data_IF_617988555342
#
_entry.id   IF_617988555342
#
_cell.length_a   1.000
_cell.length_b   1.000
_cell.length_c   1.000
_cell.angle_alpha   90.00
_cell.angle_beta   90.00
_cell.angle_gamma   90.00
#
_symmetry.space_group_name_H-M   'P 1'
#
loop_
_entity.id
_entity.type
_entity.pdbx_description
1 polymer ?
#
# COMPACT_ATOMS: atom_id res chain seq x y z
N UNK A 1 -25.73 -13.31 6.78
CA UNK A 1 -24.79 -12.74 5.38
C UNK A 1 -23.77 -13.56 5.34
N UNK A 2 -23.70 -14.94 4.50
CA UNK A 2 -22.25 -15.50 4.50
C UNK A 2 -21.05 -14.56 4.27
N UNK A 3 -19.90 -14.67 5.19
CA UNK A 3 -19.24 -13.99 5.01
C UNK A 3 -18.14 -14.22 3.78
N UNK A 4 -18.13 -15.74 3.42
CA UNK A 4 -17.94 -15.72 1.80
C UNK A 4 -17.67 -15.22 0.68
N UNK A 5 -19.73 -15.07 0.74
CA UNK A 5 -19.99 -14.68 -0.02
C UNK A 5 -19.58 -12.44 -0.05
N UNK A 6 -19.60 -12.46 0.95
CA UNK A 6 -19.32 -11.13 1.09
C UNK A 6 -18.01 -10.70 0.93
N UNK A 7 -17.29 -11.53 0.98
CA UNK A 7 -15.72 -11.63 0.69
C UNK A 7 -15.61 -11.14 -0.97
N UNK A 8 -16.12 -12.51 -1.11
CA UNK A 8 -15.90 -12.60 -2.82
C UNK A 8 -16.86 -11.59 -3.67
N UNK A 9 -17.83 -10.96 -3.10
CA UNK A 9 -18.55 -9.49 -3.42
C UNK A 9 -17.06 -7.96 -3.64
N UNK A 10 -16.74 -8.29 -2.18
CA UNK A 10 -15.85 -6.92 -2.39
C UNK A 10 -14.51 -7.78 -3.05
N UNK A 11 -14.07 -9.06 -3.37
CA UNK A 11 -13.20 -8.39 -4.18
C UNK A 11 -13.47 -8.46 -6.12
N UNK A 12 -14.45 -8.94 -6.33
CA UNK A 12 -15.21 -8.33 -7.39
C UNK A 12 -14.83 -7.36 -7.59
N UNK A 13 -15.78 -6.42 -6.92
CA UNK A 13 -16.04 -5.17 -6.52
C UNK A 13 -14.66 -4.13 -7.13
N UNK A 14 -13.72 -4.42 -6.49
CA UNK A 14 -12.52 -3.78 -6.18
C UNK A 14 -11.80 -4.80 -7.26
N UNK A 15 -12.01 -4.91 -8.07
CA UNK A 15 -11.40 -5.79 -9.50
C UNK A 15 -9.98 -6.61 -9.01
N UNK A 16 -10.02 -7.15 -7.73
CA UNK A 16 -8.68 -7.91 -7.07
C UNK A 16 -8.37 -8.88 -8.24
N UNK A 17 -7.21 -8.92 -8.42
CA UNK A 17 -6.52 -9.98 -9.80
C UNK A 17 -5.52 -10.67 -8.78
N UNK A 18 -6.01 -12.32 -8.91
CA UNK A 18 -5.11 -13.22 -8.38
C UNK A 18 -4.01 -13.60 -9.74
N UNK A 19 -3.09 -12.73 -8.43
CA UNK A 19 -1.51 -13.32 -9.28
C UNK A 19 -1.04 -14.51 -9.47
N UNK A 20 -1.04 -15.14 -10.76
CA UNK A 20 -0.72 -16.82 -11.29
C UNK A 20 0.64 -17.46 -10.61
N UNK A 21 1.84 -16.10 -10.53
CA UNK A 21 2.79 -16.73 -9.63
C UNK A 21 2.90 -15.82 -8.23
N UNK A 22 3.50 -16.07 -7.50
CA UNK A 22 3.52 -15.28 -6.07
C UNK A 22 4.80 -15.14 -6.02
N UNK A 23 5.72 -15.34 -7.30
CA UNK A 23 7.15 -15.17 -6.84
C UNK A 23 7.52 -13.71 -7.71
N UNK A 24 6.75 -13.61 -8.57
CA UNK A 24 6.27 -12.28 -9.55
C UNK A 24 6.36 -10.59 -8.85
N UNK A 25 5.42 -11.19 -7.74
CA UNK A 25 4.91 -9.99 -6.88
C UNK A 25 5.59 -9.96 -5.40
N UNK A 26 6.11 -11.08 -5.34
CA UNK A 26 6.54 -11.44 -3.87
C UNK A 26 8.08 -11.76 -3.64
N UNK A 27 8.95 -11.49 -4.88
CA UNK A 27 10.43 -11.94 -4.93
C UNK A 27 11.02 -10.56 -4.48
N UNK A 28 12.15 -10.56 -3.74
CA UNK A 28 12.53 -9.21 -3.21
C UNK A 28 13.91 -9.40 -3.60
N UNK A 29 14.29 -8.60 -4.90
CA UNK A 29 15.69 -8.63 -5.57
C UNK A 29 16.05 -7.67 -4.37
N UNK A 30 16.92 -7.47 -3.37
CA UNK A 30 17.69 -6.42 -2.84
C UNK A 30 18.97 -5.92 -3.62
N UNK A 31 19.28 -6.61 -4.74
CA UNK A 31 20.59 -5.29 -5.67
C UNK A 31 19.58 -4.39 -6.29
N UNK A 32 18.99 -4.75 -6.82
CA UNK A 32 17.84 -3.99 -7.89
C UNK A 32 17.08 -2.98 -7.22
N UNK A 33 16.41 -2.87 -5.95
CA UNK A 33 16.13 -2.24 -4.89
C UNK A 33 16.98 -0.82 -4.48
N UNK A 34 18.11 -1.51 -4.65
CA UNK A 34 19.34 -0.82 -4.07
C UNK A 34 19.71 0.17 -5.24
N UNK A 35 20.06 -0.50 -6.27
CA UNK A 35 20.66 0.12 -7.42
C UNK A 35 19.22 1.43 -7.78
N UNK A 36 17.86 0.70 -7.69
CA UNK A 36 16.67 2.27 -7.79
C UNK A 36 16.40 3.18 -6.82
N UNK A 37 17.21 2.95 -5.64
CA UNK A 37 17.30 4.23 -4.81
C UNK A 37 18.84 4.76 -4.54
N UNK A 38 19.49 4.49 -5.64
CA UNK A 38 20.95 4.72 -5.41
C UNK A 38 20.64 5.70 -6.84
N UNK A 39 20.34 5.50 -7.72
CA UNK A 39 20.05 6.27 -8.82
C UNK A 39 18.49 7.27 -9.02
N UNK A 40 17.86 7.32 -8.10
CA UNK A 40 17.23 8.14 -7.69
C UNK A 40 16.10 8.59 -8.51
N UNK A 41 15.79 7.86 -9.97
CA UNK A 41 15.11 8.88 -11.27
C UNK A 41 14.11 9.96 -10.91
N UNK A 42 13.29 9.68 -9.69
CA UNK A 42 12.14 10.50 -9.38
C UNK A 42 12.82 11.99 -9.71
N UNK A 43 14.25 12.33 -8.57
CA UNK A 43 14.59 13.13 -8.76
C UNK A 43 14.88 14.21 -10.18
N UNK A 44 14.91 13.59 -11.33
CA UNK A 44 14.92 14.08 -12.62
C UNK A 44 13.83 14.45 -13.38
N UNK A 45 12.99 13.23 -13.05
CA UNK A 45 11.35 13.30 -13.35
C UNK A 45 10.36 13.88 -12.15
N UNK A 46 9.53 14.73 -11.88
CA UNK A 46 8.42 14.37 -10.57
C UNK A 46 7.05 13.56 -11.38
N UNK A 47 7.43 13.09 -12.60
CA UNK A 47 5.97 12.41 -12.90
C UNK A 47 6.64 10.57 -13.03
N UNK A 48 8.13 10.08 -12.26
CA UNK A 48 8.52 9.35 -12.28
C UNK A 48 7.19 7.98 -12.55
N UNK A 49 6.64 8.28 -11.25
CA UNK A 49 5.91 6.91 -10.95
C UNK A 49 4.78 6.94 -11.46
N UNK A 50 3.82 5.67 -12.46
CA UNK A 50 3.04 6.10 -12.74
C UNK A 50 1.59 5.29 -12.49
N UNK A 51 2.11 4.29 -11.78
CA UNK A 51 1.48 2.95 -11.61
C UNK A 51 1.76 3.01 -10.18
N UNK A 52 0.36 2.52 -9.12
CA UNK A 52 0.36 1.78 -7.40
C UNK A 52 -0.23 0.64 -7.84
N UNK A 53 0.02 -0.55 -7.22
CA UNK A 53 -0.45 -1.94 -6.93
C UNK A 53 -0.40 -2.29 -5.59
N UNK A 54 -1.57 -2.66 -4.83
CA UNK A 54 -2.11 -2.55 -3.28
C UNK A 54 -2.66 -3.77 -2.86
N UNK A 55 -1.70 -4.51 -2.41
CA UNK A 55 -2.42 -5.67 -1.67
C UNK A 55 -3.46 -5.91 -1.37
N UNK A 56 -3.88 -7.04 -1.36
CA UNK A 56 -5.60 -6.96 -0.85
C UNK A 56 -5.70 -6.70 0.64
N UNK A 57 -4.46 -7.56 1.22
CA UNK A 57 -4.16 -7.25 2.36
C UNK A 57 -4.17 -5.91 3.07
N UNK A 58 -3.02 -5.00 2.64
CA UNK A 58 -2.79 -3.84 3.30
C UNK A 58 -4.19 -2.97 2.91
N UNK A 59 -4.89 -3.04 1.71
CA UNK A 59 -6.08 -2.46 1.37
C UNK A 59 -7.25 -2.51 2.66
N UNK A 60 -6.92 -3.88 2.96
CA UNK A 60 -8.18 -4.18 4.00
C UNK A 60 -8.38 -3.71 5.14
N UNK A 61 -7.20 -4.01 5.45
CA UNK A 61 -5.94 -2.97 7.03
C UNK A 61 -6.11 -1.63 6.91
N UNK A 62 -5.99 -1.08 5.94
CA UNK A 62 -6.51 0.43 5.96
C UNK A 62 -7.88 0.65 6.07
N UNK A 63 -8.77 -0.01 5.29
CA UNK A 63 -10.17 0.10 5.20
C UNK A 63 -10.48 -0.06 7.06
N UNK A 64 -10.15 -0.89 7.43
CA UNK A 64 -10.48 -1.05 8.76
C UNK A 64 -10.32 0.03 9.86
N UNK A 65 -8.83 0.16 9.76
CA UNK A 65 -8.55 1.26 10.29
C UNK A 65 -9.43 2.51 9.90
N UNK A 66 -9.25 2.83 8.86
CA UNK A 66 -9.66 4.45 8.72
C UNK A 66 -11.51 4.01 9.07
N UNK A 67 -11.85 2.92 9.11
CA UNK A 67 -13.31 2.84 9.63
C UNK A 67 -13.46 2.60 10.80
N UNK A 68 -12.33 2.44 11.69
CA UNK A 68 -12.11 2.34 13.35
C UNK A 68 -12.05 3.74 13.84
N UNK A 69 -11.73 4.64 12.95
CA UNK A 69 -11.17 6.39 12.94
C UNK A 69 -12.71 7.22 13.57
N UNK A 70 -13.90 6.50 12.66
CA UNK A 70 -15.19 7.08 13.04
C UNK A 70 -15.12 8.90 12.03
N UNK A 71 -15.30 9.69 12.43
CA UNK A 71 -15.14 10.91 11.93
C UNK A 71 -13.30 11.32 12.28
N UNK A 72 -12.50 10.76 12.91
CA UNK A 72 -11.39 11.43 13.00
C UNK A 72 -10.29 10.86 12.12
N UNK A 73 -9.50 11.68 11.32
CA UNK A 73 -8.45 11.52 10.69
C UNK A 73 -7.70 10.26 11.27
N UNK A 74 -7.13 9.11 10.37
CA UNK A 74 -6.52 7.93 10.99
C UNK A 74 -5.20 8.59 10.33
N UNK A 75 -4.02 7.81 10.41
CA UNK A 75 -3.03 7.93 10.41
C UNK A 75 -2.00 6.47 9.98
N UNK A 76 -1.28 5.72 9.17
CA UNK A 76 -0.69 4.96 9.40
C UNK A 76 0.50 4.74 8.43
N UNK A 77 1.58 3.57 8.32
CA UNK A 77 2.55 3.48 7.40
C UNK A 77 2.35 2.52 6.44
N UNK A 78 2.74 2.54 4.92
CA UNK A 78 2.92 1.69 3.74
C UNK A 78 4.20 1.20 3.65
N UNK A 79 4.10 -0.51 3.61
CA UNK A 79 5.37 -1.40 3.50
C UNK A 79 5.30 -1.86 2.07
N UNK A 80 7.04 -1.85 1.28
CA UNK A 80 6.70 -1.96 0.14
C UNK A 80 7.43 -2.04 -0.38
N UNK A 81 8.00 -2.08 -2.01
CA UNK A 81 9.09 -1.76 -2.91
C UNK A 81 8.83 -0.97 -3.86
N UNK A 82 10.00 -0.68 -5.04
CA UNK A 82 9.53 0.19 -5.80
C UNK A 82 9.38 -1.02 -7.18
N UNK A 83 9.15 -1.13 -8.69
CA UNK A 83 9.16 -1.69 -9.61
C UNK A 83 9.08 -0.98 -11.04
N UNK A 84 10.74 -0.69 -10.97
CA UNK A 84 10.69 0.62 -12.72
C UNK A 84 9.65 1.24 -12.22
N UNK A 85 8.54 1.95 -13.05
CA UNK A 85 7.60 3.20 -12.72
C UNK A 85 6.47 2.85 -11.53
N UNK A 86 6.56 1.50 -10.84
CA UNK A 86 5.26 0.93 -9.78
C UNK A 86 5.90 1.33 -8.85
N UNK A 87 4.73 1.62 -7.84
CA UNK A 87 4.79 1.43 -6.51
C UNK A 87 4.40 0.48 -6.11
N UNK A 88 4.70 -0.72 -5.23
CA UNK A 88 3.86 -2.13 -4.74
C UNK A 88 4.44 -1.84 -3.46
N UNK A 89 2.93 -2.08 -3.02
CA UNK A 89 2.33 -1.73 -1.14
C UNK A 89 1.96 -3.34 -1.13
N UNK A 90 2.60 -4.03 0.25
CA UNK A 90 2.84 -5.38 0.35
C UNK A 90 1.84 -5.39 1.64
N UNK A 91 2.33 -4.31 2.65
CA UNK A 91 1.18 -4.41 3.30
C UNK A 91 1.30 -3.11 4.29
N UNK A 92 0.32 -2.71 5.19
CA UNK A 92 0.19 -1.26 6.16
C UNK A 92 0.06 -2.20 7.28
N UNK A 93 0.22 -1.02 8.04
CA UNK A 93 0.20 -0.75 9.61
C UNK A 93 -0.25 0.62 10.36
N UNK A 94 -1.36 0.95 11.21
CA UNK A 94 -1.51 1.78 11.89
C UNK A 94 -0.41 2.66 12.86
N UNK A 95 -0.54 4.00 12.73
CA UNK A 95 0.02 5.05 13.75
C UNK A 95 -0.64 4.93 15.07
N UNK A 96 0.23 5.09 16.17
CA UNK A 96 -1.03 5.38 17.52
C UNK A 96 -0.97 7.09 17.35
N UNK A 97 -1.49 8.03 16.35
CA UNK A 97 -1.70 9.15 16.29
C UNK A 97 -3.49 9.28 15.64
N UNK A 98 -4.25 9.94 16.62
CA UNK A 98 -5.22 10.73 16.39
C UNK A 98 -4.93 12.01 15.51
N UNK A 99 -5.58 12.32 14.35
CA UNK A 99 -5.13 13.23 13.94
C UNK A 99 -6.20 14.33 13.68
N UNK A 100 -5.82 15.86 14.53
CA UNK A 100 -6.40 16.84 13.85
C UNK A 100 -5.59 17.41 13.08
N UNK A 101 -6.41 17.82 11.98
CA UNK A 101 -6.15 18.42 10.27
C UNK A 101 -4.80 19.20 10.32
N UNK A 102 -4.22 19.67 11.33
CA UNK A 102 -3.38 20.73 11.08
C UNK A 102 -1.73 20.87 11.60
N UNK A 103 -1.77 19.28 12.17
CA UNK A 103 -0.18 18.57 12.57
C UNK A 103 -0.19 17.25 12.70
N UNK A 104 0.41 16.91 11.49
CA UNK A 104 1.31 15.74 11.32
C UNK A 104 2.61 15.68 12.03
N UNK A 105 3.06 14.86 13.07
CA UNK A 105 3.87 14.89 13.44
C UNK A 105 4.49 12.66 13.83
N UNK A 106 4.61 12.45 12.40
CA UNK A 106 5.04 11.18 12.25
C UNK A 106 6.32 10.78 12.91
N UNK A 107 6.50 9.94 13.86
CA UNK A 107 7.57 9.94 14.48
C UNK A 107 9.15 9.94 13.96
N UNK A 108 9.85 10.42 14.73
CA UNK A 108 11.36 10.29 14.04
C UNK A 108 11.56 8.33 14.00
#
# INVERSE_FOLDING_TARGET
MDSVMAQRTWELSNNIENVHSVDDIYCYDKKTQQDILTAKPWERDPHFFKDIKISALALLKMVMHARSGGTLEVMGMLIGKVDVTTMIVMDSFALPVEGTETRVNAQA
#
